data_IF_842189395013
#
_entry.id   IF_842189395013
#
_cell.length_a   1.000
_cell.length_b   1.000
_cell.length_c   1.000
_cell.angle_alpha   90.00
_cell.angle_beta   90.00
_cell.angle_gamma   90.00
#
_symmetry.space_group_name_H-M   'P 1'
#
loop_
_entity.id
_entity.type
_entity.pdbx_description
1 polymer ?
#
# COMPACT_ATOMS: atom_id res chain seq x y z
N UNK A 1 2.48 -63.21 -66.17
CA UNK A 1 2.49 -62.63 -65.41
C UNK A 1 2.05 -62.64 -64.17
N UNK A 2 1.85 -62.86 -62.74
CA UNK A 2 1.56 -62.89 -61.42
C UNK A 2 -0.54 -62.17 -61.22
N UNK A 3 -0.91 -62.93 -60.13
CA UNK A 3 -2.13 -61.61 -59.70
C UNK A 3 -1.39 -61.30 -58.49
N UNK A 4 -2.09 -60.54 -57.96
CA UNK A 4 -3.41 -60.69 -57.04
C UNK A 4 -4.29 -59.51 -56.25
N UNK A 5 -5.48 -59.78 -56.03
CA UNK A 5 -6.13 -58.82 -55.13
C UNK A 5 -5.69 -58.32 -54.23
N UNK A 6 -6.17 -57.12 -53.70
CA UNK A 6 -6.41 -56.23 -52.42
C UNK A 6 -7.47 -55.62 -52.35
N UNK A 7 -7.96 -56.30 -50.86
CA UNK A 7 -9.00 -56.12 -50.40
C UNK A 7 -8.88 -54.43 -49.38
N UNK A 8 -9.62 -53.93 -49.19
CA UNK A 8 -9.78 -53.04 -47.58
C UNK A 8 -9.18 -51.43 -47.33
N UNK A 9 -9.43 -50.87 -47.89
CA UNK A 9 -9.17 -49.43 -46.84
C UNK A 9 -10.36 -48.48 -46.16
N UNK A 10 -10.77 -49.14 -45.38
CA UNK A 10 -10.90 -48.21 -43.92
C UNK A 10 -12.12 -47.06 -44.41
N UNK A 11 -13.48 -46.96 -44.60
CA UNK A 11 -13.44 -46.55 -42.63
C UNK A 11 -13.03 -45.40 -42.27
N UNK A 12 -12.86 -44.22 -42.76
CA UNK A 12 -12.51 -42.34 -42.21
C UNK A 12 -13.14 -41.82 -43.83
N UNK A 13 -14.04 -41.07 -43.51
CA UNK A 13 -14.52 -39.56 -43.13
C UNK A 13 -15.40 -39.39 -42.63
N UNK A 14 -15.97 -39.86 -41.59
CA UNK A 14 -16.96 -39.36 -40.85
C UNK A 14 -16.73 -38.45 -39.55
N UNK A 15 -16.20 -37.04 -39.87
CA UNK A 15 -16.02 -35.98 -39.35
C UNK A 15 -16.79 -35.04 -39.17
N UNK A 16 -18.39 -35.86 -38.55
CA UNK A 16 -19.59 -34.85 -38.22
C UNK A 16 -18.51 -34.25 -36.70
N UNK A 17 -18.65 -33.00 -36.97
CA UNK A 17 -18.92 -31.72 -36.08
C UNK A 17 -18.02 -32.11 -34.45
N UNK A 18 -17.37 -32.13 -34.10
CA UNK A 18 -16.65 -32.10 -32.89
C UNK A 18 -17.03 -30.41 -32.33
N UNK A 19 -18.18 -29.94 -31.86
CA UNK A 19 -18.59 -28.82 -31.23
C UNK A 19 -17.68 -29.01 -29.80
N UNK A 20 -16.70 -28.42 -29.63
CA UNK A 20 -15.69 -28.52 -28.47
C UNK A 20 -16.14 -27.34 -27.10
N UNK A 21 -17.29 -27.96 -26.81
CA UNK A 21 -17.35 -27.72 -25.22
C UNK A 21 -16.18 -27.00 -24.39
N UNK A 22 -15.59 -26.16 -23.91
CA UNK A 22 -14.52 -26.07 -22.84
C UNK A 22 -15.33 -26.48 -21.55
N UNK A 23 -15.58 -28.04 -21.37
CA UNK A 23 -15.65 -28.19 -19.91
C UNK A 23 -14.33 -27.56 -18.67
N UNK A 24 -14.90 -26.64 -18.40
CA UNK A 24 -14.30 -25.79 -17.61
C UNK A 24 -14.09 -26.90 -16.78
N UNK A 25 -12.98 -27.25 -16.20
CA UNK A 25 -12.39 -28.17 -14.85
C UNK A 25 -12.46 -27.19 -14.48
N UNK A 26 -13.42 -28.12 -12.98
CA UNK A 26 -13.90 -27.32 -11.93
C UNK A 26 -12.51 -27.57 -10.78
N UNK A 27 -11.46 -28.50 -11.42
CA UNK A 27 -10.20 -28.69 -10.89
C UNK A 27 -9.07 -27.50 -10.67
N UNK A 28 -9.35 -26.68 -11.73
CA UNK A 28 -8.20 -25.72 -11.45
C UNK A 28 -8.56 -24.38 -10.66
N UNK A 29 -9.98 -24.46 -9.82
CA UNK A 29 -10.40 -23.70 -8.65
C UNK A 29 -9.23 -23.95 -7.56
N UNK A 30 -9.14 -24.85 -7.66
CA UNK A 30 -8.46 -25.62 -6.09
C UNK A 30 -6.84 -25.24 -6.35
N UNK A 31 -6.61 -25.17 -7.54
CA UNK A 31 -5.20 -25.50 -7.50
C UNK A 31 -4.95 -23.85 -7.31
N UNK A 32 -5.67 -22.29 -7.52
CA UNK A 32 -5.41 -21.11 -7.48
C UNK A 32 -5.53 -20.77 -5.61
N UNK A 33 -6.34 -21.82 -5.39
CA UNK A 33 -6.84 -21.45 -3.71
C UNK A 33 -5.55 -21.91 -2.46
N UNK A 34 -4.99 -23.09 -3.11
CA UNK A 34 -3.80 -23.07 -2.54
C UNK A 34 -2.22 -22.80 -2.84
N UNK A 35 -2.61 -21.85 -4.29
CA UNK A 35 -1.49 -20.46 -4.44
C UNK A 35 -1.41 -19.43 -3.37
N UNK A 36 -2.90 -19.05 -2.13
CA UNK A 36 -2.32 -17.80 -1.78
C UNK A 36 -1.91 -18.08 -0.69
N UNK A 37 -1.25 -19.17 -0.25
CA UNK A 37 -0.27 -19.69 0.99
C UNK A 37 1.15 -18.82 1.22
N UNK A 38 1.86 -19.05 0.08
CA UNK A 38 3.25 -18.70 0.24
C UNK A 38 4.17 -17.78 -0.83
N UNK A 39 3.17 -16.75 -1.69
CA UNK A 39 4.00 -15.70 -1.88
C UNK A 39 4.36 -14.77 -0.50
N UNK A 40 5.40 -14.71 -0.34
CA UNK A 40 6.08 -13.55 0.49
C UNK A 40 5.90 -12.37 0.12
N UNK A 41 5.69 -11.34 1.14
CA UNK A 41 5.46 -10.02 0.65
C UNK A 41 6.53 -9.20 0.18
N UNK A 42 6.33 -8.91 -1.04
CA UNK A 42 7.09 -8.29 -1.94
C UNK A 42 7.67 -6.67 -0.83
N UNK A 43 9.04 -6.91 -1.10
CA UNK A 43 10.18 -6.45 0.08
C UNK A 43 9.70 -5.10 0.28
N UNK A 44 9.23 -4.47 -1.03
CA UNK A 44 9.04 -3.21 -0.96
C UNK A 44 8.01 -2.60 0.16
N UNK A 45 6.47 -3.37 0.02
CA UNK A 45 5.52 -3.31 1.06
C UNK A 45 5.59 -3.89 2.70
N UNK A 46 6.76 -4.60 2.51
CA UNK A 46 7.35 -5.03 3.94
C UNK A 46 7.56 -3.50 4.67
N UNK A 47 8.83 -3.03 3.76
CA UNK A 47 9.47 -2.18 4.17
C UNK A 47 8.79 -0.62 4.35
N UNK A 48 7.33 -0.75 3.30
CA UNK A 48 6.66 0.03 3.58
C UNK A 48 5.46 0.01 4.95
N UNK A 49 5.31 -1.14 5.32
CA UNK A 49 4.77 -1.49 6.49
C UNK A 49 5.69 -0.68 7.83
N UNK A 50 6.99 -1.60 7.58
CA UNK A 50 7.19 -0.92 8.89
C UNK A 50 8.31 0.67 9.08
N UNK A 51 8.13 1.47 7.74
CA UNK A 51 8.49 2.77 8.45
C UNK A 51 7.05 3.69 8.31
N UNK A 52 5.58 3.26 7.94
CA UNK A 52 4.76 2.89 8.27
C UNK A 52 4.27 3.06 10.08
N UNK A 53 5.00 2.08 10.40
CA UNK A 53 4.94 1.53 11.93
C UNK A 53 5.85 3.03 12.90
N UNK A 54 7.51 3.18 11.91
CA UNK A 54 8.36 3.81 12.39
C UNK A 54 7.92 5.40 12.87
N UNK A 55 7.40 5.92 11.40
CA UNK A 55 6.95 7.16 11.29
C UNK A 55 5.62 7.20 12.56
N UNK A 56 4.79 6.69 12.46
CA UNK A 56 3.53 6.65 13.25
C UNK A 56 3.94 6.48 14.88
N UNK A 57 4.95 5.49 15.41
CA UNK A 57 5.27 5.68 16.38
C UNK A 57 6.49 7.28 16.75
N UNK A 58 7.04 7.39 16.26
CA UNK A 58 8.22 8.87 16.26
C UNK A 58 7.15 9.97 16.43
N UNK A 59 5.69 10.33 15.27
CA UNK A 59 5.13 10.87 15.31
C UNK A 59 4.18 11.03 16.82
N UNK A 60 3.83 9.69 17.54
CA UNK A 60 3.33 9.71 18.62
C UNK A 60 4.13 10.12 19.58
N UNK A 61 5.32 9.84 19.49
CA UNK A 61 6.34 10.26 20.60
C UNK A 61 6.60 11.93 20.55
N UNK A 62 7.07 12.19 19.71
CA UNK A 62 7.21 13.93 19.15
C UNK A 62 6.04 15.03 19.90
N UNK A 63 4.76 14.24 19.47
CA UNK A 63 3.40 15.04 19.36
C UNK A 63 3.24 14.87 20.85
N UNK A 64 3.30 13.82 21.64
CA UNK A 64 3.10 13.60 23.20
C UNK A 64 3.89 15.03 24.06
N UNK A 65 5.13 15.07 23.75
CA UNK A 65 5.68 16.32 24.31
C UNK A 65 5.93 17.29 23.62
N UNK A 66 4.96 17.59 22.68
CA UNK A 66 4.97 18.63 22.70
C UNK A 66 3.70 19.57 22.97
N UNK A 67 2.40 18.13 23.10
CA UNK A 67 1.03 18.68 23.23
C UNK A 67 1.41 18.99 24.67
N UNK A 68 2.02 18.41 25.92
CA UNK A 68 1.91 18.76 26.87
C UNK A 68 2.51 20.10 26.85
N UNK A 69 3.76 21.06 26.69
CA UNK A 69 4.17 22.36 26.49
C UNK A 69 3.38 23.28 25.54
N UNK A 70 2.33 22.40 24.77
CA UNK A 70 1.49 23.41 24.35
C UNK A 70 -0.20 23.80 25.20
N UNK A 71 -0.10 22.40 26.40
CA UNK A 71 -1.49 22.92 27.21
C UNK A 71 -0.61 24.06 28.36
N UNK A 72 0.77 23.58 28.87
CA UNK A 72 1.19 24.42 29.70
C UNK A 72 1.04 25.83 29.38
N UNK A 73 1.57 26.01 28.12
CA UNK A 73 1.82 27.50 27.45
C UNK A 73 0.59 27.95 27.14
N UNK A 74 -0.85 27.23 27.06
CA UNK A 74 -2.35 27.98 27.00
C UNK A 74 -2.28 27.89 25.18
N UNK A 75 -1.54 27.30 24.43
CA UNK A 75 -1.52 27.98 23.41
C UNK A 75 -2.36 26.64 22.50
N UNK A 76 -3.62 27.17 23.05
CA UNK A 76 -4.72 26.02 22.18
C UNK A 76 -4.66 25.95 20.36
N UNK A 77 -4.16 26.63 20.06
CA UNK A 77 -3.78 26.34 18.53
C UNK A 77 -2.60 25.41 18.09
N UNK A 78 -1.73 25.21 18.77
CA UNK A 78 -0.63 24.12 18.95
C UNK A 78 -1.48 23.23 19.86
N UNK A 79 -1.95 22.64 20.51
CA UNK A 79 -2.70 21.90 20.77
C UNK A 79 -3.68 20.84 20.15
N UNK A 80 -4.09 21.76 19.29
CA UNK A 80 -5.43 21.16 18.03
C UNK A 80 -4.07 20.45 17.10
N UNK A 81 -3.21 21.55 16.53
CA UNK A 81 -1.79 20.86 15.73
C UNK A 81 -1.30 19.54 15.72
N UNK A 82 -0.87 19.36 17.24
CA UNK A 82 -0.02 18.01 17.86
C UNK A 82 -1.11 16.98 17.63
N UNK A 83 -2.37 17.66 18.49
CA UNK A 83 -3.36 16.75 18.40
C UNK A 83 -3.48 16.11 17.10
N UNK A 84 -3.56 16.44 16.17
CA UNK A 84 -3.65 15.96 14.51
C UNK A 84 -2.23 15.18 14.29
N UNK A 85 -0.94 15.50 14.62
CA UNK A 85 -0.22 15.03 14.56
C UNK A 85 -0.38 13.27 14.82
N UNK A 86 -0.61 13.58 16.55
CA UNK A 86 -1.31 12.16 16.97
C UNK A 86 -2.17 11.07 16.35
N UNK A 87 -3.17 11.91 15.90
CA UNK A 87 -4.43 11.08 14.87
C UNK A 87 -3.35 10.46 13.69
N UNK A 88 -2.58 11.53 12.87
CA UNK A 88 -1.87 10.68 11.78
C UNK A 88 -0.78 10.01 12.30
N UNK A 89 -0.23 9.37 13.33
CA UNK A 89 0.33 8.57 13.75
C UNK A 89 -0.29 7.34 13.79
N UNK A 90 -1.19 7.56 14.82
CA UNK A 90 -2.35 6.08 14.86
C UNK A 90 -2.72 5.68 13.32
N UNK A 91 -3.18 7.18 12.88
CA UNK A 91 -3.47 5.90 11.18
C UNK A 91 -2.50 5.40 10.61
N UNK A 92 -0.89 6.28 10.81
CA UNK A 92 0.09 5.29 10.03
C UNK A 92 0.62 3.50 10.84
N UNK A 93 0.18 3.82 11.94
CA UNK A 93 0.41 2.30 13.04
C UNK A 93 -0.34 1.39 12.42
N UNK A 94 -1.67 1.82 12.13
CA UNK A 94 -3.08 0.94 11.87
C UNK A 94 -2.69 0.77 10.25
N UNK A 95 -2.38 1.46 9.89
CA UNK A 95 -2.18 1.31 8.08
C UNK A 95 -0.99 0.05 7.97
N UNK A 96 -0.10 0.74 8.61
CA UNK A 96 1.71 -0.36 8.82
C UNK A 96 0.82 -2.01 8.82
N UNK A 97 0.34 -1.94 10.07
CA UNK A 97 -0.13 -2.86 10.66
C UNK A 97 -1.10 -3.62 9.49
N UNK A 98 -1.97 -2.86 9.45
CA UNK A 98 -3.05 -3.65 7.91
C UNK A 98 -2.46 -3.98 6.67
N UNK A 99 -1.36 -2.96 6.58
CA UNK A 99 -0.54 -3.87 5.16
C UNK A 99 0.63 -4.77 5.13
N UNK A 100 1.25 -5.02 6.51
CA UNK A 100 1.77 -6.16 6.76
C UNK A 100 1.06 -7.20 7.14
N UNK A 101 -0.54 -7.62 7.19
CA UNK A 101 -1.50 -8.39 7.26
C UNK A 101 -2.35 -8.08 5.91
N UNK A 102 -1.80 -8.02 4.81
CA UNK A 102 -2.41 -7.85 3.26
C UNK A 102 -4.00 -7.48 3.08
N UNK A 103 -4.27 -6.25 4.14
CA UNK A 103 -5.92 -6.11 4.52
C UNK A 103 -5.77 -5.01 3.48
N UNK A 104 -7.06 -4.91 2.38
CA UNK A 104 -7.46 -3.66 1.65
C UNK A 104 -7.29 -2.29 2.46
N UNK A 105 -7.98 -2.27 3.47
CA UNK A 105 -7.75 -0.65 4.42
C UNK A 105 -6.67 -0.27 4.10
N UNK A 106 -4.99 -1.49 4.67
CA UNK A 106 -4.16 -0.95 4.93
C UNK A 106 -3.71 0.07 3.89
N UNK A 107 -3.69 -0.52 2.89
CA UNK A 107 -3.44 0.21 1.58
C UNK A 107 -3.61 1.79 1.58
N UNK A 108 -5.20 1.88 2.12
CA UNK A 108 -6.03 2.97 1.54
C UNK A 108 -5.62 3.89 2.62
N UNK A 109 -5.43 3.63 3.57
CA UNK A 109 -4.74 3.94 4.89
C UNK A 109 -3.16 4.36 4.46
N UNK A 110 -2.94 3.41 4.36
CA UNK A 110 -1.06 3.87 3.91
C UNK A 110 -1.38 5.51 2.92
N UNK A 111 -2.10 5.28 2.30
CA UNK A 111 -2.23 6.46 1.19
C UNK A 111 -2.22 7.87 1.70
N UNK A 112 -3.46 7.61 2.48
CA UNK A 112 -4.13 8.73 3.05
C UNK A 112 -3.12 9.09 3.93
N UNK A 113 -2.32 8.20 4.97
CA UNK A 113 -1.29 8.97 6.08
C UNK A 113 -0.28 9.38 5.29
N UNK A 114 0.22 9.04 4.10
CA UNK A 114 1.09 9.59 3.54
C UNK A 114 0.93 11.16 2.66
N UNK A 115 -0.32 11.09 2.29
CA UNK A 115 -0.90 12.41 1.77
C UNK A 115 -0.27 13.78 3.35
N UNK A 116 -1.52 13.27 3.97
CA UNK A 116 -1.31 14.14 5.16
C UNK A 116 -0.07 14.60 5.71
N UNK A 117 0.45 13.34 5.82
CA UNK A 117 2.40 13.36 5.77
C UNK A 117 2.73 14.83 5.70
N UNK A 118 3.03 14.44 3.81
CA UNK A 118 3.64 15.39 2.67
C UNK A 118 2.73 16.50 3.05
N UNK A 119 1.79 16.99 3.52
CA UNK A 119 0.48 18.32 3.89
C UNK A 119 1.44 18.86 4.96
N UNK A 120 1.68 18.13 6.12
CA UNK A 120 1.56 18.39 7.36
C UNK A 120 3.54 18.93 7.16
N UNK A 121 4.06 18.19 6.25
CA UNK A 121 5.81 18.62 6.10
C UNK A 121 5.47 20.20 5.09
N UNK A 122 5.09 20.02 4.83
CA UNK A 122 4.70 21.31 3.59
C UNK A 122 4.20 22.61 4.13
N UNK A 123 3.03 22.17 4.98
CA UNK A 123 2.85 23.32 5.93
C UNK A 123 4.03 23.74 7.13
N UNK A 124 4.41 22.61 7.51
CA UNK A 124 5.55 22.81 8.23
C UNK A 124 6.62 24.05 7.69
N UNK A 125 7.14 23.51 6.38
CA UNK A 125 8.04 24.29 5.64
C UNK A 125 7.61 26.13 5.39
N UNK A 126 6.34 25.97 5.25
CA UNK A 126 5.50 27.33 4.82
C UNK A 126 6.19 28.16 5.75
N UNK A 127 5.61 27.61 7.69
CA UNK A 127 5.38 28.39 8.70
C UNK A 127 6.87 28.66 9.20
N UNK A 128 7.78 27.73 8.45
CA UNK A 128 9.28 27.78 9.59
C UNK A 128 9.99 29.16 8.78
N UNK A 129 9.54 29.61 7.71
CA UNK A 129 9.60 31.25 7.38
C UNK A 129 9.38 32.62 7.77
N UNK A 130 8.65 32.07 9.32
CA UNK A 130 8.17 33.20 10.26
C UNK A 130 8.11 32.57 11.59
N UNK A 131 9.74 32.99 12.18
CA UNK A 131 9.29 32.71 13.60
C UNK A 131 8.69 33.16 14.14
N UNK A 132 7.48 34.20 14.04
CA UNK A 132 6.70 34.94 14.75
C UNK A 132 5.28 34.42 14.37
N UNK A 133 5.62 33.15 13.81
CA UNK A 133 4.38 32.41 13.63
C UNK A 133 3.91 31.18 14.63
N UNK A 134 2.89 31.03 15.30
CA UNK A 134 2.27 30.02 16.66
C UNK A 134 2.68 28.52 16.10
N UNK A 135 2.65 28.63 14.91
CA UNK A 135 3.34 27.27 14.31
C UNK A 135 4.88 26.97 14.01
N UNK A 136 5.56 27.59 14.01
CA UNK A 136 7.06 28.17 13.79
C UNK A 136 7.65 26.22 14.87
N UNK A 137 7.94 25.54 13.58
CA UNK A 137 7.97 24.42 13.96
C UNK A 137 9.78 24.18 13.51
N UNK A 138 10.91 24.20 14.44
CA UNK A 138 12.46 24.20 13.42
C UNK A 138 12.61 23.53 12.94
N UNK A 139 12.42 23.36 11.55
CA UNK A 139 12.39 21.83 10.94
C UNK A 139 13.67 22.36 9.67
N UNK A 140 14.61 21.22 10.26
CA UNK A 140 15.82 21.02 8.82
C UNK A 140 14.65 21.31 7.53
N UNK A 141 15.06 22.05 6.42
CA UNK A 141 14.10 22.42 5.54
C UNK A 141 14.19 21.13 4.35
N UNK A 142 15.53 20.34 4.70
CA UNK A 142 16.03 19.32 3.87
C UNK A 142 15.14 18.35 4.43
N UNK A 143 14.90 17.71 5.59
CA UNK A 143 14.26 16.71 6.13
C UNK A 143 12.72 16.66 6.24
N UNK A 144 12.10 17.86 5.63
CA UNK A 144 11.07 18.53 5.26
C UNK A 144 10.72 17.71 3.69
N UNK A 145 11.55 18.14 2.71
CA UNK A 145 11.56 17.68 1.55
C UNK A 145 11.76 16.42 1.13
N UNK A 146 12.74 15.85 2.10
CA UNK A 146 13.09 14.00 1.79
C UNK A 146 11.95 13.74 2.90
N UNK A 147 10.96 13.71 3.69
CA UNK A 147 9.84 13.27 4.02
C UNK A 147 8.55 13.61 3.03
N UNK A 148 8.79 14.90 2.15
CA UNK A 148 7.66 14.78 1.17
C UNK A 148 7.88 13.62 -0.32
N UNK A 149 9.27 13.84 -0.59
CA UNK A 149 9.80 12.98 -1.45
C UNK A 149 9.14 11.76 -1.20
N UNK A 150 9.63 10.94 0.24
CA UNK A 150 9.52 9.68 0.70
C UNK A 150 7.84 9.26 0.27
N UNK A 151 6.94 10.01 0.95
CA UNK A 151 5.73 9.82 1.00
C UNK A 151 5.22 9.87 -0.32
N UNK A 152 5.97 10.72 -1.26
CA UNK A 152 5.41 10.75 -2.95
C UNK A 152 5.47 9.19 -3.42
N UNK A 153 7.38 8.91 -3.16
CA UNK A 153 7.57 7.61 -3.62
C UNK A 153 6.74 6.12 -3.26
N UNK A 154 6.36 6.13 -1.88
CA UNK A 154 5.55 5.41 -1.27
C UNK A 154 4.18 5.20 -2.05
N UNK A 155 2.86 6.41 -2.09
CA UNK A 155 2.28 7.05 -3.17
C UNK A 155 2.11 6.02 -4.04
N UNK A 156 2.78 6.34 -5.14
CA UNK A 156 3.52 5.95 -6.52
C UNK A 156 3.27 4.78 -6.53
N UNK A 157 4.23 4.14 -5.40
CA UNK A 157 4.24 2.61 -5.38
C UNK A 157 2.92 1.92 -5.01
N UNK A 158 2.27 2.67 -3.93
CA UNK A 158 1.27 1.54 -3.55
C UNK A 158 -0.31 1.85 -4.67
N UNK A 159 0.02 3.03 -5.55
CA UNK A 159 -1.09 3.33 -6.11
C UNK A 159 -0.61 2.39 -7.69
N UNK A 160 0.42 1.76 -7.65
CA UNK A 160 0.56 0.72 -8.91
C UNK A 160 -0.53 -0.68 -8.83
N UNK A 161 -1.22 -0.79 -10.42
CA UNK A 161 -1.96 -2.17 -10.31
C UNK A 161 -1.70 -3.22 -10.00
N UNK A 162 -0.50 -3.36 -10.41
CA UNK A 162 -0.12 -4.42 -9.34
C UNK A 162 -0.22 -5.13 -8.64
N UNK A 163 0.01 -4.34 -7.69
CA UNK A 163 0.07 -4.16 -6.25
C UNK A 163 -1.41 -3.91 -5.31
N UNK A 164 -2.16 -3.27 -6.21
CA UNK A 164 -3.66 -3.44 -5.95
C UNK A 164 -4.21 -4.55 -5.58
N UNK A 165 -4.38 -5.12 -6.95
CA UNK A 165 -4.74 -6.74 -7.11
C UNK A 165 -4.55 -7.73 -6.28
N UNK A 166 -3.08 -7.36 -5.79
CA UNK A 166 -2.36 -8.58 -4.80
C UNK A 166 -3.37 -8.34 -3.21
N UNK A 167 -4.37 -7.51 -2.93
CA UNK A 167 -5.12 -7.10 -2.08
C UNK A 167 -6.36 -7.70 -2.09
N UNK A 168 -7.04 -7.87 -4.01
CA UNK A 168 -8.50 -8.01 -3.80
C UNK A 168 -8.54 -9.25 -3.28
#
# INVERSE_FOLDING_TARGET
MKAPRVEDTSRQTNLRFCRIHPSFSTADRNSQQTAKGGEKPPSGLTLIAFLLLLSGAMNLGYAALDITTAIASGNGLRVVFESGIIGLGIIMILSGWGLGNWKRWGILGAIVANILLAGFATLGVIFDLDPTSPFYIPSDPVYAIISIATSLIIIFYLVRPEIRHKFD
#
